data_IF_797081864496
#
_entry.id   IF_797081864496
#
_cell.length_a   1.000
_cell.length_b   1.000
_cell.length_c   1.000
_cell.angle_alpha   90.00
_cell.angle_beta   90.00
_cell.angle_gamma   90.00
#
_symmetry.space_group_name_H-M   'P 1'
#
loop_
_entity.id
_entity.type
_entity.pdbx_description
1 polymer ?
#
# COMPACT_ATOMS: atom_id res chain seq x y z
N UNK A 1 12.54 13.38 -9.16
CA UNK A 1 11.73 12.33 -9.54
C UNK A 1 12.25 11.85 -10.73
N UNK A 2 11.77 10.49 -11.04
CA UNK A 2 11.83 10.02 -12.88
C UNK A 2 10.70 11.00 -13.26
N UNK A 3 11.30 11.31 -14.52
CA UNK A 3 10.19 11.80 -15.61
C UNK A 3 8.92 10.47 -16.16
N UNK A 4 8.00 11.38 -16.32
CA UNK A 4 6.53 10.43 -16.88
C UNK A 4 7.06 10.12 -18.24
N UNK A 5 8.35 11.00 -18.73
CA UNK A 5 8.79 10.43 -20.28
C UNK A 5 9.57 9.41 -20.30
N UNK A 6 10.84 9.32 -19.22
CA UNK A 6 10.80 7.80 -18.81
C UNK A 6 10.31 6.45 -18.67
N UNK A 7 9.31 6.66 -17.42
CA UNK A 7 8.21 5.40 -17.80
C UNK A 7 7.57 5.18 -18.45
N UNK A 8 6.74 6.09 -19.47
CA UNK A 8 6.22 5.50 -20.85
C UNK A 8 6.42 5.23 -21.52
N UNK A 9 8.62 5.23 -21.66
CA UNK A 9 9.24 4.66 -22.84
C UNK A 9 9.67 3.33 -22.26
N UNK A 10 9.50 3.15 -21.35
CA UNK A 10 10.00 1.80 -20.43
C UNK A 10 9.36 0.43 -21.07
N UNK A 11 10.26 -0.11 -20.85
CA UNK A 11 8.99 -1.91 -21.11
C UNK A 11 7.55 -1.97 -20.76
N UNK A 12 7.02 -1.04 -19.97
CA UNK A 12 5.73 -1.50 -19.75
C UNK A 12 4.91 -0.29 -20.74
N UNK A 13 3.87 -0.73 -20.55
CA UNK A 13 2.69 -0.01 -21.25
C UNK A 13 2.52 1.14 -21.10
N UNK A 14 2.50 2.40 -22.17
CA UNK A 14 2.44 3.65 -21.78
C UNK A 14 1.15 4.11 -20.68
N UNK A 15 0.06 3.40 -21.35
CA UNK A 15 -1.71 3.53 -20.13
C UNK A 15 -1.26 3.16 -18.88
N UNK A 16 -0.01 2.57 -18.30
CA UNK A 16 0.27 2.25 -17.09
C UNK A 16 0.53 3.79 -16.26
N UNK A 17 1.24 4.63 -17.10
CA UNK A 17 1.87 5.92 -16.26
C UNK A 17 0.87 7.07 -16.95
N UNK A 18 0.20 7.79 -15.70
CA UNK A 18 -0.97 9.06 -16.35
C UNK A 18 -0.32 10.17 -15.11
N UNK A 19 -0.20 11.10 -15.90
CA UNK A 19 0.34 12.78 -15.05
C UNK A 19 -0.78 13.47 -15.24
N UNK A 20 -1.14 13.87 -13.69
CA UNK A 20 -2.08 14.37 -13.49
C UNK A 20 -1.56 16.06 -12.67
N UNK A 21 -2.17 17.27 -13.01
CA UNK A 21 -1.87 18.46 -12.41
C UNK A 21 -2.96 18.53 -10.98
N UNK A 22 -2.31 17.97 -10.00
CA UNK A 22 -2.60 18.80 -8.61
C UNK A 22 -3.83 17.64 -8.47
N UNK A 23 -4.43 16.99 -9.14
CA UNK A 23 -5.60 16.53 -8.20
C UNK A 23 -6.26 14.98 -8.75
N UNK A 24 -6.20 13.97 -8.18
CA UNK A 24 -6.79 12.73 -8.88
C UNK A 24 -7.76 11.83 -7.94
N UNK A 25 -8.95 11.28 -8.28
CA UNK A 25 -9.96 10.89 -7.98
C UNK A 25 -9.68 8.92 -7.98
N UNK A 26 -9.92 8.30 -7.12
CA UNK A 26 -9.82 7.13 -7.04
C UNK A 26 -11.67 6.71 -5.90
N UNK A 27 -12.01 5.87 -7.46
CA UNK A 27 -13.57 5.28 -6.93
C UNK A 27 -13.71 3.72 -7.09
N UNK A 28 -14.50 3.25 -5.91
CA UNK A 28 -14.76 1.83 -6.21
C UNK A 28 -15.90 1.75 -6.54
N UNK A 29 -16.02 0.73 -7.22
CA UNK A 29 -18.06 0.76 -7.65
C UNK A 29 -18.12 -0.19 -6.47
N UNK A 30 -19.50 0.38 -5.66
CA UNK A 30 -20.01 -0.48 -5.01
C UNK A 30 -21.43 -0.49 -5.58
N UNK A 31 -21.78 -1.56 -4.87
CA UNK A 31 -23.21 -2.11 -4.66
C UNK A 31 -24.57 -2.16 -4.05
N UNK A 32 -23.96 -1.56 -3.03
CA UNK A 32 -24.47 -1.50 -1.52
C UNK A 32 -24.03 -0.07 -0.77
N UNK A 33 -24.96 0.75 -0.93
CA UNK A 33 -25.23 2.28 0.19
C UNK A 33 -24.40 2.60 1.62
N UNK A 34 -23.93 3.42 1.63
CA UNK A 34 -23.05 3.97 2.59
C UNK A 34 -21.64 3.53 2.51
N UNK A 35 -20.93 2.57 2.01
CA UNK A 35 -19.58 2.53 1.76
C UNK A 35 -18.38 4.00 1.28
N UNK A 36 -17.37 3.54 1.44
CA UNK A 36 -16.43 4.42 0.83
C UNK A 36 -15.96 4.16 -0.39
N UNK A 37 -17.03 5.54 -1.46
CA UNK A 37 -16.85 4.99 -2.59
C UNK A 37 -16.31 5.87 -3.58
N UNK A 38 -15.45 7.09 -3.13
CA UNK A 38 -14.80 7.98 -3.68
C UNK A 38 -13.83 8.82 -2.84
N UNK A 39 -12.38 8.78 -3.12
CA UNK A 39 -11.51 9.84 -2.68
C UNK A 39 -10.46 10.52 -3.59
N UNK A 40 -10.65 11.33 -3.10
CA UNK A 40 -10.01 12.60 -3.97
C UNK A 40 -8.75 13.02 -3.03
N UNK A 41 -7.60 12.82 -3.74
CA UNK A 41 -6.63 13.39 -4.06
C UNK A 41 -6.17 15.24 -4.05
N UNK A 42 -5.58 15.73 -3.56
CA UNK A 42 -5.42 17.52 -3.76
C UNK A 42 -3.42 17.21 -3.34
N UNK A 43 -2.91 17.93 -4.39
CA UNK A 43 -1.76 18.07 -4.44
C UNK A 43 -0.97 19.43 -5.04
N UNK A 44 0.05 20.35 -4.13
CA UNK A 44 0.34 21.50 -4.95
C UNK A 44 1.34 21.11 -6.32
N UNK A 45 1.35 20.67 -6.73
CA UNK A 45 1.91 20.19 -7.96
C UNK A 45 1.85 19.21 -8.83
N UNK A 46 2.57 18.09 -9.35
CA UNK A 46 2.36 17.13 -10.10
C UNK A 46 2.32 15.89 -9.44
N UNK A 47 1.30 14.79 -9.96
CA UNK A 47 0.86 13.38 -9.56
C UNK A 47 1.11 12.75 -10.95
N UNK A 48 2.31 11.69 -10.61
CA UNK A 48 2.44 10.69 -11.46
C UNK A 48 1.76 9.57 -11.11
N UNK A 49 0.61 9.24 -11.30
CA UNK A 49 -0.50 7.86 -11.11
C UNK A 49 0.41 6.31 -11.93
N UNK A 50 0.54 5.64 -11.19
CA UNK A 50 0.78 4.12 -11.61
C UNK A 50 -0.47 3.61 -11.23
N UNK A 51 -1.18 3.30 -12.55
CA UNK A 51 -2.54 2.17 -13.05
C UNK A 51 -2.27 1.08 -11.82
N UNK A 52 -3.34 0.65 -11.32
CA UNK A 52 -3.50 -0.83 -10.99
C UNK A 52 -3.72 -1.91 -11.48
N UNK A 53 -3.21 -1.64 -12.99
CA UNK A 53 -3.71 -2.76 -13.53
C UNK A 53 -2.12 -3.42 -14.08
N UNK A 54 -1.15 -2.64 -13.87
CA UNK A 54 0.31 -3.08 -14.15
C UNK A 54 0.61 -3.86 -12.86
N UNK A 55 -0.21 -3.93 -11.55
CA UNK A 55 0.20 -4.78 -10.47
C UNK A 55 -0.78 -5.55 -10.82
N UNK A 56 -2.02 -6.00 -11.38
CA UNK A 56 -3.11 -6.84 -11.33
C UNK A 56 -2.84 -7.57 -12.87
N UNK A 57 -2.37 -7.34 -13.64
CA UNK A 57 -1.82 -7.76 -14.78
C UNK A 57 -0.42 -8.66 -14.66
N UNK A 58 0.32 -8.69 -13.51
CA UNK A 58 1.45 -9.52 -13.28
C UNK A 58 1.08 -10.74 -11.48
N UNK A 59 -0.14 -10.42 -11.68
CA UNK A 59 -0.98 -11.24 -10.26
C UNK A 59 -0.42 -12.52 -10.17
N UNK A 60 -0.76 -13.58 -11.30
CA UNK A 60 -0.26 -14.80 -11.60
C UNK A 60 1.21 -15.09 -11.59
N UNK A 61 2.31 -14.26 -11.23
CA UNK A 61 3.43 -14.54 -11.04
C UNK A 61 3.74 -14.93 -9.69
N UNK A 62 2.77 -14.67 -8.51
CA UNK A 62 2.91 -14.43 -7.38
C UNK A 62 2.11 -15.61 -6.75
N UNK A 63 2.81 -16.23 -5.79
CA UNK A 63 1.99 -17.43 -4.59
C UNK A 63 1.04 -16.94 -3.60
N UNK A 64 0.22 -17.25 -4.03
CA UNK A 64 -0.60 -17.73 -2.58
C UNK A 64 -0.37 -18.13 -1.75
N UNK A 65 0.08 -18.10 -0.35
CA UNK A 65 0.51 -18.40 0.84
C UNK A 65 -0.41 -19.11 1.71
N UNK A 66 -1.76 -18.55 1.98
CA UNK A 66 -2.36 -18.91 2.91
C UNK A 66 -4.19 -18.36 2.34
N UNK A 67 -5.00 -18.04 3.45
CA UNK A 67 -6.33 -17.48 3.09
C UNK A 67 -5.85 -16.35 3.84
N UNK A 68 -5.12 -15.76 4.15
CA UNK A 68 -4.80 -14.77 5.12
C UNK A 68 -3.70 -13.76 4.32
N UNK A 69 -2.81 -14.27 3.63
CA UNK A 69 -1.85 -14.03 2.61
C UNK A 69 -1.36 -14.34 1.87
N UNK A 70 -1.34 -13.65 0.74
CA UNK A 70 -1.20 -13.51 -0.59
C UNK A 70 -0.15 -12.59 -1.56
N UNK A 71 1.02 -13.11 -1.86
CA UNK A 71 1.54 -11.72 -2.34
C UNK A 71 0.99 -11.42 -4.00
N UNK A 72 0.10 -11.96 -3.97
CA UNK A 72 -1.00 -11.81 -5.03
C UNK A 72 -1.72 -10.17 -5.33
N UNK A 73 -1.83 -9.41 -3.91
CA UNK A 73 -2.84 -8.86 -3.80
C UNK A 73 -1.76 -7.39 -4.09
N UNK A 74 -2.93 -6.40 -4.26
CA UNK A 74 -2.29 -4.74 -4.40
C UNK A 74 -3.46 -4.37 -3.37
N UNK A 75 -2.76 -2.83 -4.00
CA UNK A 75 -3.79 -1.51 -2.83
C UNK A 75 -4.03 -1.14 -4.27
N UNK A 76 -5.19 0.21 -4.17
CA UNK A 76 -6.37 0.72 -4.89
C UNK A 76 -5.46 1.93 -5.85
N UNK A 77 -4.15 2.24 -5.12
CA UNK A 77 -3.54 3.49 -5.64
C UNK A 77 -1.69 3.60 -5.70
N UNK A 78 -1.18 3.79 -6.54
CA UNK A 78 0.15 4.54 -6.51
C UNK A 78 0.67 5.52 -6.90
N UNK A 79 1.31 6.42 -6.21
CA UNK A 79 1.39 7.81 -6.69
C UNK A 79 3.02 8.03 -6.57
N UNK A 80 3.67 8.57 -7.84
CA UNK A 80 4.76 9.23 -7.49
C UNK A 80 4.77 10.78 -7.32
N UNK A 81 5.54 11.20 -6.50
CA UNK A 81 5.29 12.88 -5.96
C UNK A 81 6.41 13.55 -5.44
N UNK A 82 6.46 14.78 -6.32
CA UNK A 82 7.84 15.35 -5.28
C UNK A 82 7.51 16.82 -4.79
N UNK A 83 8.04 16.99 -3.38
CA UNK A 83 7.69 18.07 -2.58
C UNK A 83 9.25 18.40 -1.92
N UNK A 84 9.34 19.91 -1.93
CA UNK A 84 10.32 20.33 -1.11
C UNK A 84 11.60 19.37 -1.62
N UNK A 85 12.23 19.32 -2.86
CA UNK A 85 13.19 18.36 -3.53
C UNK A 85 12.81 16.94 -2.77
N UNK A 86 12.47 16.09 -1.99
CA UNK A 86 11.76 14.61 -1.87
C UNK A 86 11.14 14.06 -2.73
N UNK A 87 11.43 13.23 -2.61
CA UNK A 87 10.70 12.52 -4.02
C UNK A 87 10.02 11.32 -3.03
N UNK A 88 8.68 11.15 -3.60
CA UNK A 88 7.83 10.23 -2.24
C UNK A 88 7.34 9.07 -3.46
N UNK A 89 6.66 8.34 -2.81
CA UNK A 89 6.10 7.09 -3.37
C UNK A 89 4.82 6.56 -2.49
N UNK A 90 3.73 6.92 -3.25
CA UNK A 90 2.19 6.63 -2.10
C UNK A 90 1.50 5.55 -2.78
N UNK A 91 1.62 4.52 -1.68
CA UNK A 91 0.44 3.52 -2.03
C UNK A 91 -0.54 3.56 -1.12
N UNK A 92 -1.87 3.76 -1.52
CA UNK A 92 -3.03 4.01 -1.53
C UNK A 92 -4.05 2.59 -1.43
N UNK A 93 -4.41 2.75 0.12
CA UNK A 93 -5.41 1.58 -0.22
C UNK A 93 -7.01 2.36 0.61
N UNK A 94 -7.69 2.45 -0.26
CA UNK A 94 -9.33 2.42 0.59
C UNK A 94 -10.12 0.98 1.05
N UNK A 95 -10.79 1.56 2.22
CA UNK A 95 -11.40 0.84 2.65
C UNK A 95 -12.42 1.18 3.55
N UNK A 96 -13.69 0.62 3.33
CA UNK A 96 -15.27 1.33 3.84
C UNK A 96 -15.43 0.33 5.16
N UNK A 97 -14.48 -0.70 5.69
CA UNK A 97 -14.37 -1.06 7.23
C UNK A 97 -12.82 -1.45 7.55
N UNK A 98 -12.10 -0.37 8.25
CA UNK A 98 -10.23 -0.75 8.95
C UNK A 98 -9.99 -2.09 8.80
N UNK A 99 -9.63 -2.94 8.16
CA UNK A 99 -9.02 -4.00 8.54
C UNK A 99 -7.26 -4.15 8.58
N UNK A 100 -6.62 -5.06 9.53
CA UNK A 100 -5.76 -5.04 9.49
C UNK A 100 -4.98 -5.81 8.14
N UNK A 101 -5.88 -6.23 6.80
CA UNK A 101 -5.01 -6.73 5.74
C UNK A 101 -4.93 -5.80 4.75
N UNK A 102 -5.11 -4.59 5.16
CA UNK A 102 -4.85 -3.26 4.20
C UNK A 102 -3.15 -2.47 4.64
N UNK A 103 -2.83 -3.46 5.60
CA UNK A 103 -1.06 -3.17 5.84
C UNK A 103 -0.51 -4.11 5.11
N UNK A 104 -0.91 -5.09 5.09
CA UNK A 104 -0.21 -6.27 3.74
C UNK A 104 -0.48 -5.93 2.80
N UNK A 105 -1.35 -5.16 2.18
CA UNK A 105 -1.77 -4.78 0.80
C UNK A 105 -1.34 -3.81 0.52
N UNK A 106 -0.86 -3.09 0.90
CA UNK A 106 0.40 -1.64 1.22
C UNK A 106 1.72 -2.33 0.94
N UNK A 107 2.04 -2.94 1.80
CA UNK A 107 3.53 -4.36 2.34
C UNK A 107 3.71 -5.17 1.19
N UNK A 108 2.84 -5.23 0.16
CA UNK A 108 2.68 -6.97 -1.07
C UNK A 108 2.98 -5.78 -2.13
N UNK A 109 2.20 -4.82 -2.30
CA UNK A 109 2.03 -3.70 -3.31
C UNK A 109 3.84 -3.16 -3.66
N UNK A 110 4.44 -2.56 -1.96
CA UNK A 110 5.79 -2.21 -2.05
C UNK A 110 6.70 -3.09 -2.64
N UNK A 111 6.31 -4.47 -1.94
CA UNK A 111 7.46 -5.27 -2.64
C UNK A 111 7.29 -5.39 -4.51
N UNK A 112 5.99 -5.93 -4.87
CA UNK A 112 5.26 -6.35 -6.04
C UNK A 112 6.38 -4.46 -7.21
N UNK A 113 6.05 -3.63 -6.45
CA UNK A 113 5.71 -2.13 -7.42
C UNK A 113 8.03 -2.09 -7.69
N UNK A 114 8.56 -2.15 -6.61
CA UNK A 114 10.02 -2.12 -6.51
C UNK A 114 10.48 -3.16 -7.48
N UNK A 115 10.17 -4.26 -7.32
CA UNK A 115 10.11 -5.28 -7.70
C UNK A 115 10.07 -5.09 -10.04
N UNK A 116 8.87 -4.77 -10.41
CA UNK A 116 8.82 -3.97 -11.46
C UNK A 116 9.63 -3.06 -11.94
N UNK A 117 9.96 -1.89 -10.71
CA UNK A 117 11.45 -1.13 -11.33
C UNK A 117 12.36 -1.11 -11.31
N UNK A 118 12.69 -2.04 -11.29
CA UNK A 118 14.11 -2.81 -11.36
C UNK A 118 14.41 -3.21 -13.28
N UNK A 119 13.07 -3.11 -13.68
CA UNK A 119 13.07 -3.22 -14.96
C UNK A 119 13.24 -1.34 -15.90
N UNK A 120 13.34 -0.75 -15.02
CA UNK A 120 12.93 0.95 -15.73
C UNK A 120 14.36 1.36 -15.47
N UNK A 121 15.15 1.72 -16.79
CA UNK A 121 16.42 2.71 -16.42
C UNK A 121 16.18 3.91 -15.95
N UNK A 122 16.64 4.68 -14.55
CA UNK A 122 16.85 5.23 -13.45
C UNK A 122 15.73 5.63 -13.28
N UNK A 123 15.46 4.80 -12.74
CA UNK A 123 14.18 4.27 -11.22
C UNK A 123 15.47 3.89 -10.54
N UNK A 124 15.76 4.38 -9.56
CA UNK A 124 16.25 4.13 -8.01
C UNK A 124 15.55 4.29 -7.16
N UNK A 125 14.93 2.97 -6.27
CA UNK A 125 13.52 3.25 -5.39
C UNK A 125 14.51 3.96 -3.73
N UNK A 126 16.32 3.98 -4.03
CA UNK A 126 16.39 4.85 -2.60
C UNK A 126 16.33 6.53 -3.00
N UNK A 127 16.30 6.86 -4.15
CA UNK A 127 15.79 8.12 -4.28
C UNK A 127 14.65 8.77 -3.87
N UNK A 128 13.61 7.69 -3.58
CA UNK A 128 12.08 7.86 -2.83
C UNK A 128 11.82 7.82 -1.48
N UNK A 129 11.24 8.58 -0.39
CA UNK A 129 10.29 8.28 0.89
C UNK A 129 9.12 7.23 0.04
N UNK A 130 9.16 6.32 1.15
CA UNK A 130 7.89 5.43 0.97
C UNK A 130 6.64 5.69 2.38
N UNK A 131 5.51 6.07 1.73
CA UNK A 131 4.54 6.39 2.53
C UNK A 131 3.22 5.38 2.00
N UNK A 132 2.47 4.72 2.54
CA UNK A 132 1.48 4.17 2.73
C UNK A 132 -0.18 4.79 3.22
N UNK A 133 -0.95 5.00 2.64
CA UNK A 133 -2.33 5.68 2.99
C UNK A 133 -2.99 4.81 3.22
N UNK A 134 -3.91 3.96 4.27
CA UNK A 134 -4.91 3.39 4.41
C UNK A 134 -6.13 4.48 5.08
N UNK A 135 -7.10 4.27 4.28
CA UNK A 135 -8.27 5.49 4.05
C UNK A 135 -9.24 4.79 4.50
N UNK A 136 -9.80 5.04 5.44
CA UNK A 136 -10.97 4.46 5.75
C UNK A 136 -11.98 4.98 6.88
N UNK A 137 -13.05 4.67 7.31
CA UNK A 137 -13.82 4.51 8.04
C UNK A 137 -12.94 4.08 9.45
N UNK A 138 -13.45 4.86 10.82
CA UNK A 138 -12.72 4.70 12.21
C UNK A 138 -13.15 3.55 12.32
N UNK A 139 -11.87 2.49 13.10
CA UNK A 139 -12.24 0.76 13.52
C UNK A 139 -12.91 0.75 14.32
N UNK A 140 -13.70 -0.31 14.48
CA UNK A 140 -14.37 -1.07 15.71
C UNK A 140 -14.15 -1.42 16.27
N UNK A 141 -13.89 -1.15 17.78
CA UNK A 141 -13.67 -1.51 18.77
C UNK A 141 -13.94 -2.66 19.00
N UNK A 142 -13.01 -3.92 18.71
CA UNK A 142 -11.96 -4.71 19.55
C UNK A 142 -11.47 -6.14 18.27
N UNK A 143 -10.09 -6.88 18.33
CA UNK A 143 -10.13 -7.94 18.16
C UNK A 143 -9.18 -8.24 19.13
N UNK A 144 -10.02 -9.04 20.08
CA UNK A 144 -9.25 -10.15 20.72
C UNK A 144 -8.84 -11.50 20.18
N UNK A 145 -7.30 -11.71 20.59
CA UNK A 145 -7.01 -13.14 19.64
C UNK A 145 -6.77 -13.97 20.85
N UNK A 146 -7.77 -15.07 20.38
CA UNK A 146 -7.60 -16.25 21.43
C UNK A 146 -7.03 -17.29 20.86
N UNK A 147 -5.87 -17.87 20.63
CA UNK A 147 -5.50 -19.12 20.43
C UNK A 147 -4.18 -19.52 20.91
N UNK A 148 -3.89 -20.36 21.53
CA UNK A 148 -2.55 -21.11 21.94
C UNK A 148 -2.17 -22.08 21.79
N UNK A 149 -1.76 -23.07 20.47
CA UNK A 149 -1.34 -24.20 20.38
C UNK A 149 -0.31 -24.82 19.95
N UNK A 150 0.87 -25.45 19.69
CA UNK A 150 1.86 -26.00 19.15
C UNK A 150 1.54 -26.17 17.92
N UNK A 151 2.62 -25.74 16.76
CA UNK A 151 2.04 -25.88 15.82
C UNK A 151 3.38 -26.13 14.53
N UNK A 152 3.26 -26.70 13.76
CA UNK A 152 4.32 -27.23 12.96
C UNK A 152 5.01 -25.82 12.27
N UNK A 153 6.28 -26.12 11.56
CA UNK A 153 7.05 -24.97 10.80
C UNK A 153 6.52 -23.82 10.14
N UNK A 154 5.59 -24.65 9.32
CA UNK A 154 4.58 -23.58 8.48
C UNK A 154 3.72 -23.04 9.19
N UNK A 155 2.91 -23.45 10.27
CA UNK A 155 2.06 -22.66 10.82
C UNK A 155 3.03 -22.05 11.97
N UNK A 156 3.83 -22.01 12.81
CA UNK A 156 4.69 -21.37 13.47
C UNK A 156 5.17 -20.07 12.69
N UNK A 157 5.67 -19.95 11.15
CA UNK A 157 5.34 -18.88 10.39
C UNK A 157 4.60 -17.67 10.06
N UNK A 158 3.15 -18.62 10.26
CA UNK A 158 1.76 -18.03 9.55
C UNK A 158 1.41 -17.33 11.27
N UNK A 159 2.01 -18.25 11.99
CA UNK A 159 1.51 -17.54 13.69
C UNK A 159 2.00 -16.20 13.85
N UNK A 160 3.71 -16.11 13.39
CA UNK A 160 4.77 -15.21 13.70
C UNK A 160 3.58 -13.63 12.72
N UNK A 161 3.79 -14.27 11.71
CA UNK A 161 2.83 -13.35 10.76
C UNK A 161 2.10 -12.51 11.60
N UNK A 162 0.82 -13.62 11.67
CA UNK A 162 -0.49 -13.34 12.26
C UNK A 162 -0.35 -12.09 13.49
N UNK A 163 0.69 -12.85 14.46
CA UNK A 163 0.70 -11.64 15.52
C UNK A 163 1.63 -10.34 14.94
N UNK A 164 2.72 -10.45 14.15
CA UNK A 164 3.08 -9.11 13.80
C UNK A 164 1.98 -8.50 12.74
N UNK A 165 1.05 -8.66 12.54
CA UNK A 165 -0.24 -7.53 11.35
C UNK A 165 -0.99 -7.69 12.80
N UNK A 166 -1.47 -8.32 14.19
CA UNK A 166 -1.93 -7.93 14.93
C UNK A 166 -1.16 -6.77 15.82
N UNK A 167 -0.29 -6.22 16.16
CA UNK A 167 0.58 -5.77 16.91
C UNK A 167 1.03 -4.20 16.10
N UNK A 168 0.72 -4.80 14.64
CA UNK A 168 0.58 -3.69 14.17
C UNK A 168 -0.42 -3.10 13.63
N UNK A 169 -1.57 -3.51 13.89
CA UNK A 169 -2.87 -3.16 13.17
C UNK A 169 -3.08 -2.24 14.87
N UNK A 170 -3.28 -3.04 15.89
CA UNK A 170 -3.45 -2.24 17.26
C UNK A 170 -2.38 -0.68 17.28
N UNK A 171 -0.74 -0.42 17.11
CA UNK A 171 -0.48 0.62 16.91
C UNK A 171 -0.67 1.79 15.77
N UNK A 172 -1.28 1.52 14.72
CA UNK A 172 -1.57 1.53 13.96
C UNK A 172 -3.25 2.25 13.99
N UNK A 173 -4.06 1.76 14.82
CA UNK A 173 -5.43 2.38 15.92
C UNK A 173 -5.27 3.62 16.34
N UNK A 174 -3.72 3.40 17.60
CA UNK A 174 -3.56 4.05 18.69
C UNK A 174 -2.52 5.35 18.13
N UNK A 175 -1.73 4.81 17.51
CA UNK A 175 -0.76 5.91 17.13
C UNK A 175 -1.16 6.66 15.82
N UNK A 176 -1.88 6.10 14.82
CA UNK A 176 -2.24 6.72 13.58
C UNK A 176 -1.05 6.47 12.44
N UNK A 177 -0.03 5.85 12.69
CA UNK A 177 0.95 5.10 12.19
C UNK A 177 1.99 4.25 12.75
N UNK A 178 2.13 3.32 11.48
CA UNK A 178 2.98 2.81 11.91
C UNK A 178 4.56 2.31 10.94
N UNK A 179 5.83 2.53 11.16
CA UNK A 179 6.75 1.76 10.34
C UNK A 179 6.73 0.44 9.85
N UNK A 180 7.11 0.18 8.63
CA UNK A 180 7.23 -1.57 8.24
C UNK A 180 8.79 -1.32 7.90
N UNK A 181 9.54 -2.55 8.10
CA UNK A 181 11.07 -2.93 7.71
C UNK A 181 11.22 -4.11 7.10
N UNK A 182 12.35 -4.24 7.25
CA UNK A 182 12.66 -5.85 6.83
C UNK A 182 12.75 -7.09 7.49
N UNK A 183 12.11 -6.82 8.59
CA UNK A 183 11.79 -7.52 9.51
C UNK A 183 10.46 -7.95 10.17
N UNK A 184 9.72 -6.51 9.57
CA UNK A 184 8.28 -6.58 10.35
C UNK A 184 7.27 -8.28 10.01
N UNK A 185 7.31 -8.26 9.18
CA UNK A 185 6.36 -9.72 8.52
C UNK A 185 7.78 -10.68 8.66
N UNK A 186 8.80 -11.24 8.80
CA UNK A 186 9.94 -11.73 8.76
C UNK A 186 9.48 -12.26 7.56
N UNK A 187 10.28 -11.76 6.37
CA UNK A 187 9.76 -12.21 5.03
C UNK A 187 10.60 -13.15 4.59
N UNK A 188 11.61 -13.78 5.68
CA UNK A 188 12.83 -15.23 5.34
C UNK A 188 11.92 -15.96 4.66
N UNK A 189 10.95 -16.50 5.33
CA UNK A 189 10.22 -18.30 4.64
C UNK A 189 10.34 -17.94 3.73
N UNK A 190 9.88 -16.83 2.72
CA UNK A 190 9.55 -16.69 0.95
C UNK A 190 10.23 -16.39 0.93
N UNK A 191 11.70 -16.22 0.57
CA UNK A 191 12.96 -15.67 0.50
C UNK A 191 12.71 -14.13 -0.48
N UNK A 192 11.79 -13.40 0.33
CA UNK A 192 11.90 -12.11 -0.44
C UNK A 192 13.46 -11.36 -0.27
N UNK A 193 14.11 -11.11 -1.96
CA UNK A 193 15.11 -10.02 -1.70
C UNK A 193 15.09 -8.62 -0.92
N UNK A 194 16.38 -8.58 0.02
CA UNK A 194 16.71 -7.72 0.78
C UNK A 194 16.30 -6.46 0.17
N UNK A 195 16.69 -6.27 -1.34
CA UNK A 195 16.82 -4.98 -2.10
C UNK A 195 15.21 -4.52 -2.04
N UNK A 196 14.33 -5.40 -1.91
CA UNK A 196 12.65 -5.18 -2.56
C UNK A 196 11.66 -5.44 -1.42
N UNK A 197 12.44 -5.55 -0.18
CA UNK A 197 11.79 -5.51 1.45
C UNK A 197 11.39 -3.73 1.61
N UNK A 198 10.49 -3.92 2.58
CA UNK A 198 9.91 -2.37 3.44
C UNK A 198 10.97 -2.08 4.11
N UNK A 199 11.82 -1.07 4.29
CA UNK A 199 12.70 -0.38 5.17
C UNK A 199 11.92 0.59 5.83
N UNK A 200 11.80 1.56 5.50
CA UNK A 200 11.43 2.60 5.96
C UNK A 200 10.15 2.96 5.89
N UNK A 201 8.90 2.18 5.37
CA UNK A 201 8.03 2.41 5.10
C UNK A 201 6.74 2.62 5.76
N UNK A 202 6.67 4.36 6.01
CA UNK A 202 5.58 4.63 6.89
C UNK A 202 3.78 4.30 6.56
N UNK A 203 3.22 3.73 6.92
CA UNK A 203 1.81 3.44 7.28
C UNK A 203 1.13 4.49 7.79
N UNK A 204 0.14 5.11 7.57
CA UNK A 204 -0.67 6.13 8.23
C UNK A 204 -2.12 5.68 7.81
N UNK A 205 -2.79 5.83 9.16
CA UNK A 205 -4.30 5.87 8.78
C UNK A 205 -4.71 6.86 8.71
N UNK A 206 -5.46 7.34 7.83
CA UNK A 206 -6.52 8.04 7.98
C UNK A 206 -8.27 8.25 7.53
N UNK A 207 -8.29 8.52 9.12
CA UNK A 207 -10.27 8.60 9.37
C UNK A 207 -11.18 8.78 8.34
N UNK A 208 -12.15 8.67 7.76
CA UNK A 208 -13.42 9.11 7.41
C UNK A 208 -14.60 8.88 7.98
N UNK A 209 -15.16 10.31 8.38
CA UNK A 209 -16.43 10.04 9.20
C UNK A 209 -17.27 9.01 8.13
N UNK A 210 -17.68 8.18 9.77
CA UNK A 210 -18.65 7.08 9.04
C UNK A 210 -19.85 7.77 8.30
N UNK A 211 -20.42 6.87 6.98
CA UNK A 211 -21.15 7.50 6.31
C UNK A 211 -20.73 8.32 5.15
N UNK A 212 -19.66 8.77 5.04
CA UNK A 212 -19.46 9.71 3.63
C UNK A 212 -19.07 8.83 3.30
N UNK A 213 -19.59 8.47 1.76
CA UNK A 213 -19.47 8.13 0.55
C UNK A 213 -18.06 8.67 0.01
N UNK A 214 -17.95 9.91 0.29
CA UNK A 214 -16.47 10.80 -0.61
C UNK A 214 -15.88 11.63 0.92
N UNK A 215 -14.47 11.87 0.54
CA UNK A 215 -13.54 11.93 0.74
C UNK A 215 -12.35 13.29 0.00
N UNK A 216 -11.96 14.38 0.57
CA UNK A 216 -10.68 14.44 -0.14
C UNK A 216 -9.30 14.65 1.24
N UNK A 217 -8.61 14.26 0.84
CA UNK A 217 -6.81 14.18 0.89
C UNK A 217 -6.02 15.09 0.73
N UNK A 218 -5.53 15.94 1.33
CA UNK A 218 -4.31 16.78 1.03
C UNK A 218 -3.09 16.43 0.91
N UNK A 219 -2.84 15.78 -0.06
CA UNK A 219 -1.42 15.14 0.31
C UNK A 219 -0.25 15.88 0.46
N UNK A 220 0.12 17.49 0.27
CA UNK A 220 0.96 18.13 1.01
C UNK A 220 0.73 18.15 2.84
N UNK A 221 -0.08 17.90 3.44
CA UNK A 221 -0.19 17.83 4.13
C UNK A 221 -0.01 16.51 5.39
N UNK A 222 0.11 15.57 4.29
CA UNK A 222 0.51 14.31 4.89
C UNK A 222 1.83 13.62 4.47
N UNK A 223 2.11 14.17 3.25
CA UNK A 223 3.90 13.97 2.84
C UNK A 223 4.53 15.08 3.53
#
# INVERSE_FOLDING_TARGET
>A
MISIDTLQNSIYQKSYFTQHSGRIVKSEIQVETGKLEECEFCFHGTITEVSKELLKNCKDIFCKVSKDLSFSCECDGIFLLEKDGTNYILFVELKSNFNKRAIMQIAISDIRYKLLCCGIDGFDINDYQEIGLIISYPPTSSVTDNSSYKLAKTEMVMELYKRSLYALNEKLIKDKQVMLNDCTFQWKPWNVAQRIKPINLVVRHIEVPKGRSSCSIDLDSVL
#
